data_IF_333809341851
#
_entry.id   IF_333809341851
#
_cell.length_a   1.000
_cell.length_b   1.000
_cell.length_c   1.000
_cell.angle_alpha   90.00
_cell.angle_beta   90.00
_cell.angle_gamma   90.00
#
_symmetry.space_group_name_H-M   'P 1'
#
loop_
_entity.id
_entity.type
_entity.pdbx_description
1 polymer ?
#
# COMPACT_ATOMS: atom_id res chain seq x y z
N UNK A 1 11.76 -4.08 15.67
CA UNK A 1 10.75 -5.28 15.61
C UNK A 1 10.22 -4.95 14.54
N UNK A 2 10.00 -5.93 13.56
CA UNK A 2 8.82 -5.43 12.33
C UNK A 2 7.16 -5.42 12.76
N UNK A 3 7.40 -4.08 12.57
CA UNK A 3 5.83 -3.48 12.46
C UNK A 3 4.95 -3.83 11.13
N UNK A 4 3.61 -4.98 11.11
CA UNK A 4 3.00 -5.12 10.36
C UNK A 4 1.46 -4.04 10.31
N UNK A 5 0.91 -3.73 9.22
CA UNK A 5 -0.11 -2.86 9.78
C UNK A 5 -1.47 -3.46 8.23
N UNK A 6 -2.58 -3.21 8.80
CA UNK A 6 -3.66 -3.41 7.35
C UNK A 6 -4.12 -2.63 7.93
N UNK A 7 -4.66 -1.97 6.65
CA UNK A 7 -5.76 -0.52 6.44
C UNK A 7 -6.82 -0.99 5.36
N UNK A 8 -7.61 -0.15 5.46
CA UNK A 8 -8.45 -0.18 4.64
C UNK A 8 -9.20 1.09 4.24
N UNK A 9 -9.41 1.23 2.40
CA UNK A 9 -9.77 2.67 1.76
C UNK A 9 -10.42 2.40 0.88
N UNK A 10 -11.07 3.47 0.73
CA UNK A 10 -11.82 3.49 -0.94
C UNK A 10 -11.00 3.96 -1.73
N UNK A 11 -10.93 3.59 -3.15
CA UNK A 11 -9.72 4.27 -3.77
C UNK A 11 -11.06 6.01 -4.91
N UNK A 12 -10.28 6.67 -5.58
CA UNK A 12 -10.91 7.28 -6.53
C UNK A 12 -12.26 7.16 -7.13
N UNK A 13 -12.07 5.59 -7.58
CA UNK A 13 -13.40 4.85 -8.11
C UNK A 13 -14.48 4.59 -7.52
N UNK A 14 -14.24 4.25 -5.91
CA UNK A 14 -15.29 4.24 -5.29
C UNK A 14 -15.05 2.75 -5.04
N UNK A 15 -13.89 1.64 -5.01
CA UNK A 15 -13.15 0.29 -4.99
C UNK A 15 -13.01 0.22 -3.65
N UNK A 16 -13.16 -0.72 -2.85
CA UNK A 16 -12.72 -1.15 -1.50
C UNK A 16 -10.99 -1.59 -1.65
N UNK A 17 -9.70 -1.61 -1.12
CA UNK A 17 -8.95 -1.81 -0.89
C UNK A 17 -8.39 -2.01 0.48
N UNK A 18 -7.78 -3.32 0.36
CA UNK A 18 -6.98 -3.43 1.35
C UNK A 18 -5.47 -3.28 1.22
N UNK A 19 -4.48 -2.24 1.94
CA UNK A 19 -3.28 -2.00 1.96
C UNK A 19 -2.68 -2.71 2.95
N UNK A 20 -1.69 -3.80 3.01
CA UNK A 20 -0.60 -4.62 3.71
C UNK A 20 0.51 -3.91 4.15
N UNK A 21 0.78 -2.96 5.01
CA UNK A 21 2.22 -2.42 5.21
C UNK A 21 2.63 -3.55 6.23
N UNK A 22 4.47 -3.52 5.66
CA UNK A 22 5.22 -4.45 6.81
C UNK A 22 6.85 -3.32 6.54
N UNK A 23 6.29 -2.65 7.78
CA UNK A 23 7.93 -1.97 8.13
C UNK A 23 9.18 -2.56 8.54
N UNK A 24 10.06 -3.11 7.94
CA UNK A 24 10.98 -3.75 8.61
C UNK A 24 12.17 -2.44 10.20
N UNK A 25 12.95 -3.48 10.48
CA UNK A 25 13.23 -2.85 11.88
C UNK A 25 14.09 -1.27 11.50
N UNK A 26 14.02 -0.27 12.25
CA UNK A 26 14.69 0.98 11.83
C UNK A 26 16.61 1.01 12.08
N UNK A 27 16.91 -0.18 12.70
CA UNK A 27 18.26 -0.87 12.56
C UNK A 27 18.63 -1.32 11.38
N UNK A 28 18.05 -1.95 10.94
CA UNK A 28 18.49 -3.21 9.65
C UNK A 28 17.89 -2.04 8.31
N UNK A 29 16.99 -1.32 8.16
CA UNK A 29 17.36 -0.18 7.57
C UNK A 29 15.64 0.50 7.29
N UNK A 30 15.12 1.58 6.43
CA UNK A 30 14.03 2.26 6.36
C UNK A 30 13.42 2.26 5.39
N UNK A 31 13.44 -0.07 4.58
CA UNK A 31 12.75 -0.38 3.87
C UNK A 31 11.28 -0.65 4.29
N UNK A 32 10.25 0.00 3.36
CA UNK A 32 9.14 -0.04 3.93
C UNK A 32 8.24 -1.10 2.70
N UNK A 33 7.72 -1.94 2.84
CA UNK A 33 7.27 -2.93 1.97
C UNK A 33 5.32 -2.76 1.53
N UNK A 34 4.87 -2.56 0.70
CA UNK A 34 3.54 -2.25 0.70
C UNK A 34 3.15 -2.99 -0.07
N UNK A 35 1.70 -3.99 0.14
CA UNK A 35 0.70 -4.52 -0.72
C UNK A 35 -0.61 -3.90 -0.82
N UNK A 36 -1.19 -3.48 -2.08
CA UNK A 36 -2.32 -3.28 -2.46
C UNK A 36 -3.34 -4.18 -2.97
N UNK A 37 -4.63 -4.47 -2.49
CA UNK A 37 -5.36 -5.35 -3.33
C UNK A 37 -6.89 -5.06 -3.26
N UNK A 38 -7.48 -5.27 -4.11
CA UNK A 38 -8.66 -5.01 -4.08
C UNK A 38 -9.68 -6.03 -3.44
N UNK A 39 -10.57 -5.47 -2.46
CA UNK A 39 -11.23 -6.54 -1.56
C UNK A 39 -11.95 -7.71 -2.33
N UNK A 40 -12.52 -9.06 -1.60
CA UNK A 40 -13.04 -9.68 -2.82
C UNK A 40 -14.48 -9.69 -2.85
N UNK A 41 -14.62 -9.79 -4.21
CA UNK A 41 -16.33 -9.66 -4.64
C UNK A 41 -15.96 -8.76 -5.59
N UNK A 42 -15.56 -7.34 -5.57
CA UNK A 42 -15.01 -6.18 -6.31
C UNK A 42 -14.63 -6.61 -7.70
N UNK A 43 -14.80 -7.50 -8.33
CA UNK A 43 -14.13 -8.67 -9.26
C UNK A 43 -14.91 -7.79 -10.63
N UNK A 44 -14.30 -6.82 -11.72
CA UNK A 44 -15.09 -6.85 -12.80
C UNK A 44 -14.33 -7.43 -13.64
N UNK A 45 -15.27 -8.28 -14.60
CA UNK A 45 -14.43 -9.67 -15.45
C UNK A 45 -14.18 -8.21 -16.82
N UNK A 46 -14.63 -7.29 -16.67
CA UNK A 46 -14.41 -6.34 -18.41
C UNK A 46 -12.84 -5.36 -17.77
N UNK A 47 -12.75 -5.45 -16.15
CA UNK A 47 -11.24 -4.94 -16.20
C UNK A 47 -10.21 -6.50 -15.37
N UNK A 48 -9.69 -7.00 -16.33
CA UNK A 48 -9.24 -8.32 -15.98
C UNK A 48 -8.28 -8.32 -15.05
N UNK A 49 -7.90 -6.68 -14.60
CA UNK A 49 -6.73 -6.49 -13.43
C UNK A 49 -7.29 -6.30 -12.35
N UNK A 50 -8.00 -7.34 -11.49
CA UNK A 50 -7.91 -7.36 -10.19
C UNK A 50 -6.71 -6.92 -9.70
N UNK A 51 -6.78 -5.33 -8.90
CA UNK A 51 -5.09 -4.56 -9.05
C UNK A 51 -4.79 -5.02 -7.95
N UNK A 52 -3.74 -5.89 -7.86
CA UNK A 52 -2.55 -6.45 -6.91
C UNK A 52 -1.36 -5.65 -7.66
N UNK A 53 -1.21 -4.31 -6.67
CA UNK A 53 0.61 -4.19 -6.57
C UNK A 53 0.55 -4.34 -5.45
N UNK A 54 2.12 -4.78 -5.60
CA UNK A 54 2.87 -4.65 -4.46
C UNK A 54 4.37 -4.28 -5.08
N UNK A 55 4.81 -3.20 -3.98
CA UNK A 55 6.00 -2.51 -4.23
C UNK A 55 6.52 -2.14 -2.59
N UNK A 56 7.80 -1.70 -2.99
CA UNK A 56 8.93 -1.62 -1.51
C UNK A 56 9.33 0.07 -2.36
N UNK A 57 8.89 0.61 -1.28
CA UNK A 57 9.45 2.24 -1.51
C UNK A 57 10.77 2.25 0.26
N UNK A 58 11.86 3.08 0.10
CA UNK A 58 12.26 3.51 1.12
C UNK A 58 11.22 5.15 2.09
N UNK A 59 11.58 4.99 2.84
CA UNK A 59 10.82 5.79 3.41
C UNK A 59 11.46 7.26 3.62
N UNK A 60 11.16 8.43 3.53
CA UNK A 60 11.48 9.99 3.09
C UNK A 60 12.10 10.41 4.35
N UNK A 61 11.50 10.35 5.42
CA UNK A 61 11.27 10.84 6.69
C UNK A 61 12.04 9.97 7.54
N UNK A 62 13.34 10.31 8.62
CA UNK A 62 14.15 10.06 9.71
C UNK A 62 12.98 9.62 10.78
N UNK A 63 12.44 10.05 10.96
CA UNK A 63 11.49 9.55 11.67
C UNK A 63 10.38 8.18 11.74
N UNK A 64 10.77 6.82 12.12
CA UNK A 64 9.68 5.84 12.29
C UNK A 64 8.29 5.93 12.18
N UNK A 65 7.84 6.47 12.79
CA UNK A 65 6.50 7.00 13.10
C UNK A 65 5.78 7.97 12.23
N UNK A 66 6.58 8.40 11.03
CA UNK A 66 5.82 9.05 9.86
C UNK A 66 6.03 8.00 8.77
N UNK A 67 6.65 6.57 8.84
CA UNK A 67 6.98 5.92 7.68
C UNK A 67 6.01 5.28 7.67
N UNK A 68 4.59 4.81 8.35
CA UNK A 68 3.75 4.33 8.91
C UNK A 68 2.49 5.31 7.97
N UNK A 69 2.55 6.45 8.12
CA UNK A 69 1.67 7.53 7.42
C UNK A 69 2.22 7.65 5.95
N UNK A 70 3.49 7.64 5.61
CA UNK A 70 3.75 7.73 4.58
C UNK A 70 3.23 6.67 3.32
N UNK A 71 3.68 5.01 3.83
CA UNK A 71 3.05 4.02 3.98
C UNK A 71 1.53 3.77 3.38
N UNK A 72 0.66 4.66 4.17
CA UNK A 72 -0.78 4.89 3.88
C UNK A 72 -0.74 5.82 2.47
N UNK A 73 -0.26 6.71 2.52
CA UNK A 73 -0.38 7.47 1.40
C UNK A 73 -0.08 6.75 0.17
N UNK A 74 1.06 6.18 0.21
CA UNK A 74 1.89 5.37 -1.01
C UNK A 74 0.71 4.63 -1.40
N UNK A 75 0.06 3.80 -0.35
CA UNK A 75 -0.61 2.75 -0.77
C UNK A 75 -2.42 3.59 -1.55
N UNK A 76 -2.51 4.34 -1.10
CA UNK A 76 -3.29 5.26 -1.84
C UNK A 76 -3.18 5.32 -3.41
N UNK A 77 -2.12 6.17 -3.44
CA UNK A 77 -1.52 6.44 -4.93
C UNK A 77 -1.58 5.65 -5.73
N UNK A 78 -1.46 4.22 -4.88
CA UNK A 78 -1.11 2.91 -5.98
C UNK A 78 -2.25 2.81 -6.19
N UNK A 79 -3.33 2.55 -5.51
CA UNK A 79 -4.41 2.12 -5.40
C UNK A 79 -5.51 3.15 -6.29
N UNK A 80 -5.01 4.01 -6.73
CA UNK A 80 -5.55 5.20 -7.69
C UNK A 80 -4.98 5.02 -8.98
N UNK A 81 -3.98 3.86 -9.36
CA UNK A 81 -3.59 3.47 -10.45
C UNK A 81 -2.40 4.27 -10.96
N UNK A 82 -1.88 5.39 -10.11
CA UNK A 82 -0.61 6.31 -10.59
C UNK A 82 0.97 5.31 -10.90
N UNK A 83 1.09 4.01 -10.48
CA UNK A 83 2.15 3.77 -10.98
C UNK A 83 1.88 2.68 -12.36
N UNK A 84 0.89 2.67 -13.32
CA UNK A 84 1.19 2.03 -14.41
C UNK A 84 0.95 3.27 -15.19
N UNK A 85 1.75 4.03 -15.74
CA UNK A 85 2.19 4.72 -16.60
C UNK A 85 3.68 4.64 -17.11
#
# INVERSE_FOLDING_TARGET
MDKKITEKFVNDMGKEMTASISISDPEEGNDVKVTVRMDEGQFNKDHYSGYCTDFQYSAESSDPNDWENEAIEAAKRAGDGWYLE
#
